data_IF_890738228280
#
_entry.id   IF_890738228280
#
_cell.length_a   1.000
_cell.length_b   1.000
_cell.length_c   1.000
_cell.angle_alpha   90.00
_cell.angle_beta   90.00
_cell.angle_gamma   90.00
#
_symmetry.space_group_name_H-M   'P 1'
#
loop_
_entity.id
_entity.type
_entity.pdbx_description
1 polymer ?
#
# COMPACT_ATOMS: atom_id res chain seq x y z
N UNK A 1 2.62 8.24 -0.91
CA UNK A 1 3.22 9.01 0.06
C UNK A 1 3.21 10.38 -0.48
N UNK A 2 1.78 11.38 -0.17
CA UNK A 2 2.19 12.56 -0.93
C UNK A 2 2.53 13.77 -0.22
N UNK A 3 1.78 14.86 -0.63
CA UNK A 3 2.03 16.02 -0.15
C UNK A 3 2.68 16.45 1.48
N UNK A 4 1.65 15.96 2.06
CA UNK A 4 1.51 16.18 3.40
C UNK A 4 2.70 15.12 4.00
N UNK A 5 3.32 14.31 3.57
CA UNK A 5 4.67 13.68 3.90
C UNK A 5 5.36 14.48 3.64
N UNK A 6 5.48 14.78 2.11
CA UNK A 6 6.64 16.18 1.97
C UNK A 6 6.62 17.68 2.63
N UNK A 7 5.81 17.97 3.16
CA UNK A 7 6.03 19.41 3.94
C UNK A 7 6.71 18.61 5.38
N UNK A 8 6.29 17.32 6.02
CA UNK A 8 7.46 17.25 7.17
C UNK A 8 8.59 16.49 7.18
N UNK A 9 9.26 16.26 5.95
CA UNK A 9 10.62 15.78 5.75
C UNK A 9 11.34 17.41 5.21
N UNK A 10 10.76 18.64 4.89
CA UNK A 10 11.41 19.88 4.97
C UNK A 10 11.25 21.13 5.16
N UNK A 11 11.36 20.96 6.76
CA UNK A 11 11.47 22.31 7.81
C UNK A 11 12.86 22.94 7.91
N UNK A 12 14.00 22.13 7.31
CA UNK A 12 15.18 22.86 6.87
C UNK A 12 15.48 23.50 5.92
N UNK A 13 14.94 23.03 4.33
CA UNK A 13 15.05 23.70 2.91
C UNK A 13 14.43 24.70 2.92
N UNK A 14 14.05 25.21 3.71
CA UNK A 14 13.01 27.12 3.43
C UNK A 14 13.50 28.15 3.77
N UNK A 15 14.24 27.73 4.60
CA UNK A 15 15.40 29.18 4.95
C UNK A 15 16.11 29.58 3.56
N UNK A 16 16.91 29.26 2.38
CA UNK A 16 17.79 29.43 1.74
C UNK A 16 16.98 29.24 0.39
N UNK A 17 15.89 29.54 -0.15
CA UNK A 17 15.44 29.44 -1.27
C UNK A 17 13.98 29.99 -1.46
N UNK A 18 13.68 30.89 -2.81
CA UNK A 18 12.52 31.80 -2.81
C UNK A 18 11.31 30.74 -3.11
N UNK A 19 10.46 31.52 -2.40
CA UNK A 19 8.84 30.60 -2.22
C UNK A 19 8.19 30.35 -3.35
N UNK A 20 8.53 30.40 -4.46
CA UNK A 20 8.80 30.35 -5.96
C UNK A 20 9.91 28.88 -6.13
N UNK A 21 10.70 29.14 -6.13
CA UNK A 21 11.86 27.84 -6.41
C UNK A 21 11.69 26.54 -5.22
N UNK A 22 11.15 26.80 -4.15
CA UNK A 22 10.60 25.81 -2.95
C UNK A 22 9.38 25.31 -3.66
N UNK A 23 8.21 26.02 -4.58
CA UNK A 23 6.97 25.62 -4.82
C UNK A 23 7.05 24.57 -6.20
N UNK A 24 8.11 24.92 -7.02
CA UNK A 24 8.81 24.30 -8.10
C UNK A 24 9.52 23.09 -7.96
N UNK A 25 10.26 23.17 -6.57
CA UNK A 25 11.31 21.70 -6.43
C UNK A 25 10.36 21.01 -5.69
N UNK A 26 9.66 21.44 -5.07
CA UNK A 26 8.40 20.76 -4.32
C UNK A 26 7.37 19.67 -4.94
N UNK A 27 6.93 20.17 -6.51
CA UNK A 27 6.03 19.82 -7.30
C UNK A 27 6.66 18.67 -7.83
N UNK A 28 8.23 19.09 -8.68
CA UNK A 28 8.91 18.24 -9.19
C UNK A 28 9.35 16.78 -8.44
N UNK A 29 9.28 16.93 -7.18
CA UNK A 29 10.09 16.07 -6.13
C UNK A 29 8.76 15.18 -5.81
N UNK A 30 7.53 15.66 -5.93
CA UNK A 30 5.96 15.34 -5.77
C UNK A 30 5.42 14.29 -7.21
N UNK A 31 5.72 15.17 -8.22
CA UNK A 31 6.06 14.38 -8.98
C UNK A 31 6.64 12.70 -9.22
N UNK A 32 7.83 12.88 -9.16
CA UNK A 32 8.54 11.44 -8.99
C UNK A 32 8.14 10.92 -7.85
N UNK A 33 7.97 11.37 -6.63
CA UNK A 33 7.36 10.26 -5.62
C UNK A 33 6.00 9.73 -5.71
N UNK A 34 5.01 10.63 -6.66
CA UNK A 34 4.02 9.87 -7.15
C UNK A 34 4.24 8.94 -8.11
N UNK A 35 5.34 8.48 -8.74
CA UNK A 35 5.55 7.93 -9.84
C UNK A 35 5.94 6.35 -8.65
N UNK A 36 6.75 6.50 -8.65
CA UNK A 36 7.06 5.66 -6.86
C UNK A 36 6.12 4.66 -6.19
N UNK A 37 5.18 5.96 -5.75
CA UNK A 37 3.90 5.59 -4.79
C UNK A 37 2.66 4.44 -6.05
N UNK A 38 2.48 5.05 -6.97
CA UNK A 38 1.67 4.53 -8.03
C UNK A 38 1.80 3.40 -8.28
N UNK A 39 3.82 3.15 -8.79
CA UNK A 39 4.06 1.56 -9.12
C UNK A 39 3.85 0.77 -7.78
N UNK A 40 4.10 0.85 -6.31
CA UNK A 40 3.87 0.32 -5.44
C UNK A 40 2.18 -0.20 -5.01
N UNK A 41 1.31 0.57 -5.35
CA UNK A 41 -0.29 0.60 -5.57
C UNK A 41 -0.27 -0.66 -6.22
N UNK A 42 -0.04 -0.79 -7.42
CA UNK A 42 -0.14 -1.02 -8.44
C UNK A 42 0.15 -2.70 -8.19
N UNK A 43 1.34 -3.17 -7.88
CA UNK A 43 2.09 -4.26 -7.46
C UNK A 43 0.96 -4.88 -6.97
N UNK A 44 0.58 -3.86 -5.53
CA UNK A 44 -0.12 -4.10 -4.35
C UNK A 44 -1.47 -4.81 -4.86
N UNK A 45 -2.31 -4.09 -5.74
CA UNK A 45 -3.43 -4.21 -6.12
C UNK A 45 -3.63 -5.76 -6.97
N UNK A 46 -2.76 -5.55 -8.36
CA UNK A 46 -2.13 -7.14 -8.90
C UNK A 46 -1.87 -7.97 -8.07
N UNK A 47 -0.81 -8.08 -6.79
CA UNK A 47 -0.54 -9.41 -6.72
C UNK A 47 -2.40 -9.63 -4.99
N UNK A 48 -2.81 -8.76 -4.91
CA UNK A 48 -4.15 -9.02 -4.28
C UNK A 48 -5.29 -9.61 -5.10
N UNK A 49 -5.69 -8.85 -5.99
CA UNK A 49 -6.98 -9.63 -7.30
C UNK A 49 -6.14 -10.66 -7.82
N UNK A 50 -4.97 -10.86 -8.06
CA UNK A 50 -4.32 -12.29 -8.52
C UNK A 50 -4.76 -13.75 -7.77
N UNK A 51 -4.08 -13.11 -6.24
CA UNK A 51 -4.21 -14.31 -5.15
C UNK A 51 -5.76 -14.23 -4.82
N UNK A 52 -6.43 -13.76 -5.05
CA UNK A 52 -8.34 -14.13 -4.69
C UNK A 52 -8.48 -14.84 -5.94
N UNK A 53 -8.26 -14.42 -7.13
CA UNK A 53 -8.58 -15.09 -8.21
C UNK A 53 -8.04 -16.60 -8.49
N UNK A 54 -6.65 -17.07 -7.98
CA UNK A 54 -6.32 -18.09 -8.14
C UNK A 54 -6.86 -19.13 -6.78
N UNK A 55 -7.20 -18.61 -5.21
CA UNK A 55 -7.50 -19.24 -4.64
C UNK A 55 -9.38 -19.58 -4.39
N UNK A 56 -10.24 -18.46 -5.13
CA UNK A 56 -11.42 -18.91 -5.49
C UNK A 56 -11.71 -19.60 -6.73
N UNK A 57 -10.32 -19.84 -8.00
CA UNK A 57 -10.42 -20.93 -8.74
C UNK A 57 -10.04 -22.03 -7.77
N UNK A 58 -9.37 -22.22 -6.75
CA UNK A 58 -9.38 -23.43 -6.28
C UNK A 58 -10.24 -23.84 -5.42
N UNK A 59 -11.17 -23.29 -4.72
CA UNK A 59 -11.57 -23.32 -3.68
C UNK A 59 -13.19 -23.34 -4.18
N UNK A 60 -13.66 -22.76 -5.49
CA UNK A 60 -14.87 -22.51 -6.02
C UNK A 60 -16.19 -22.16 -5.04
N UNK A 61 -15.67 -21.01 -3.92
CA UNK A 61 -16.36 -19.87 -3.38
C UNK A 61 -15.33 -18.76 -3.16
N UNK A 62 -16.51 -17.95 -2.57
CA UNK A 62 -15.92 -16.18 -2.25
C UNK A 62 -16.11 -16.56 -0.40
N UNK A 63 -15.47 -16.62 0.17
CA UNK A 63 -15.55 -16.10 1.38
C UNK A 63 -14.21 -15.61 2.18
N UNK A 64 -14.80 -14.82 3.22
CA UNK A 64 -13.58 -13.84 4.04
C UNK A 64 -12.12 -14.68 4.44
N UNK A 65 -12.42 -15.74 4.19
CA UNK A 65 -11.25 -17.04 4.64
C UNK A 65 -10.08 -16.35 3.16
N UNK A 66 -10.61 -16.17 2.10
CA UNK A 66 -10.32 -16.04 0.78
C UNK A 66 -9.03 -14.74 1.06
N UNK A 67 -10.14 -13.75 1.60
CA UNK A 67 -9.99 -12.44 1.44
C UNK A 67 -8.77 -12.33 2.09
N UNK A 68 -8.44 -13.09 3.27
CA UNK A 68 -7.69 -13.20 4.71
C UNK A 68 -6.27 -13.38 3.81
N UNK A 69 -6.31 -14.51 3.19
CA UNK A 69 -5.05 -15.18 2.38
C UNK A 69 -4.68 -14.30 1.30
N UNK A 70 -5.47 -13.61 0.40
CA UNK A 70 -4.95 -13.03 -0.49
C UNK A 70 -4.31 -11.26 0.08
N UNK A 71 -4.82 -10.96 1.36
CA UNK A 71 -4.16 -10.19 2.46
C UNK A 71 -2.37 -10.21 2.73
N UNK A 72 -2.46 -11.61 3.50
CA UNK A 72 -1.34 -11.98 3.91
C UNK A 72 -0.52 -12.23 2.86
N UNK A 73 -1.07 -13.00 1.42
CA UNK A 73 0.12 -13.23 0.61
C UNK A 73 0.61 -11.83 -0.22
N UNK A 74 -0.29 -11.05 0.05
CA UNK A 74 0.07 -9.70 -0.54
C UNK A 74 1.13 -8.87 0.31
N UNK A 75 0.48 -9.06 1.28
CA UNK A 75 1.48 -7.86 2.76
C UNK A 75 2.88 -9.01 2.87
N UNK A 76 2.59 -10.31 2.85
CA UNK A 76 3.94 -11.03 3.10
C UNK A 76 4.73 -10.86 1.85
N UNK A 77 4.21 -11.03 0.43
CA UNK A 77 5.42 -10.31 -0.80
C UNK A 77 5.85 -9.22 -0.87
N UNK A 78 5.47 -8.28 -0.34
CA UNK A 78 6.42 -6.88 -0.49
C UNK A 78 6.49 -7.22 0.66
N UNK A 79 6.72 -7.22 1.89
CA UNK A 79 7.67 -7.01 2.92
C UNK A 79 8.54 -8.62 3.30
N UNK A 80 8.87 -9.17 2.17
CA UNK A 80 9.77 -10.45 1.94
C UNK A 80 11.11 -10.09 1.94
N UNK A 81 11.30 -8.19 1.03
CA UNK A 81 12.37 -8.14 0.93
C UNK A 81 13.39 -7.13 2.59
N UNK A 82 12.36 -7.40 3.23
CA UNK A 82 12.55 -6.89 4.85
C UNK A 82 12.78 -7.99 5.91
N UNK A 83 12.92 -9.15 5.08
CA UNK A 83 13.34 -10.48 5.62
C UNK A 83 11.70 -11.11 6.34
N UNK A 84 12.14 -12.21 7.30
CA UNK A 84 11.22 -13.22 7.18
C UNK A 84 10.51 -12.42 9.17
N UNK A 85 10.47 -12.02 9.62
CA UNK A 85 9.85 -11.00 10.69
C UNK A 85 9.57 -9.76 10.00
N UNK A 86 9.73 -9.23 8.86
CA UNK A 86 8.91 -8.02 8.17
C UNK A 86 7.74 -8.88 7.53
N UNK A 87 7.99 -9.64 6.74
CA UNK A 87 6.66 -10.81 6.08
C UNK A 87 6.12 -11.43 6.54
N UNK A 88 6.31 -11.52 8.06
CA UNK A 88 5.02 -12.15 9.14
C UNK A 88 4.20 -10.87 9.82
N UNK A 89 4.78 -9.73 9.94
CA UNK A 89 4.54 -8.39 10.42
C UNK A 89 3.42 -7.62 9.19
N UNK A 90 3.84 -8.01 7.96
CA UNK A 90 3.25 -7.77 6.82
C UNK A 90 2.32 -8.78 6.64
N UNK A 91 2.63 -9.91 6.48
CA UNK A 91 1.17 -10.71 6.59
C UNK A 91 0.03 -10.37 7.50
N UNK A 92 0.59 -10.47 8.56
CA UNK A 92 -0.57 -10.08 9.92
C UNK A 92 -1.21 -9.24 9.87
N UNK A 93 -0.44 -7.51 9.31
CA UNK A 93 -1.08 -6.44 8.80
C UNK A 93 -2.29 -6.02 7.64
N UNK A 94 -1.67 -6.98 6.63
CA UNK A 94 -2.38 -6.62 5.91
C UNK A 94 -3.79 -7.82 5.96
N UNK A 95 -3.76 -8.76 6.31
CA UNK A 95 -4.53 -10.05 6.84
C UNK A 95 -6.12 -8.93 7.40
N UNK A 96 -5.10 -8.49 8.65
CA UNK A 96 -6.53 -8.06 9.71
C UNK A 96 -7.28 -6.71 8.75
N UNK A 97 -6.16 -6.02 8.16
CA UNK A 97 -6.31 -5.21 7.44
C UNK A 97 -8.19 -5.44 6.47
N UNK A 98 -7.36 -6.32 5.54
CA UNK A 98 -8.66 -7.08 4.41
C UNK A 98 -10.10 -7.50 5.41
N UNK A 99 -9.73 -8.16 6.68
CA UNK A 99 -11.15 -8.56 7.35
C UNK A 99 -11.73 -7.42 7.86
N UNK A 100 -11.23 -6.50 8.59
CA UNK A 100 -11.49 -5.05 8.45
C UNK A 100 -12.80 -4.77 7.70
N UNK A 101 -12.06 -4.15 6.60
CA UNK A 101 -12.62 -3.86 5.25
C UNK A 101 -13.96 -5.05 4.84
N UNK A 102 -13.59 -6.13 4.81
CA UNK A 102 -14.83 -7.15 4.11
C UNK A 102 -16.12 -7.24 5.24
N UNK A 103 -16.11 -7.28 6.33
CA UNK A 103 -17.02 -6.89 7.57
C UNK A 103 -17.28 -5.37 7.52
N UNK A 104 -16.94 -4.18 7.34
CA UNK A 104 -17.09 -2.94 6.80
C UNK A 104 -18.11 -2.77 5.77
N UNK A 105 -17.57 -3.04 4.45
CA UNK A 105 -18.61 -3.31 3.83
C UNK A 105 -19.50 -4.42 3.12
N UNK A 106 -19.33 -5.50 3.96
CA UNK A 106 -20.62 -6.11 4.77
C UNK A 106 -21.52 -5.83 4.87
N UNK A 107 -21.62 -4.69 6.02
CA UNK A 107 -22.17 -3.97 7.16
C UNK A 107 -22.74 -2.80 6.41
N UNK A 108 -22.08 -2.29 5.85
CA UNK A 108 -22.69 -1.10 4.92
C UNK A 108 -23.31 -1.57 3.39
N UNK A 109 -23.42 -2.79 3.08
CA UNK A 109 -24.56 -3.21 1.48
C UNK A 109 -25.67 -3.84 2.93
#
# INVERSE_FOLDING_TARGET
MGLFLGALDNPLMQEEMTAREQFIYTAKQMGRRSWSSCKAFAVMGLIFSAAECIVEKARAKHDVTNTVVAGCVTGGSMSAKGGPKAACVGCAGFAAFSVLIEKFLERHT
#
